data_IF_329519762004
#
_entry.id   IF_329519762004
#
_cell.length_a   1.000
_cell.length_b   1.000
_cell.length_c   1.000
_cell.angle_alpha   90.00
_cell.angle_beta   90.00
_cell.angle_gamma   90.00
#
_symmetry.space_group_name_H-M   'P 1'
#
loop_
_entity.id
_entity.type
_entity.pdbx_description
1 polymer ?
#
# COMPACT_ATOMS: atom_id res chain seq x y z
N UNK A 1 9.10 21.42 -8.33
CA UNK A 1 9.29 20.25 -8.24
C UNK A 1 8.65 19.27 -6.92
N UNK A 2 7.58 18.31 -7.44
CA UNK A 2 7.32 17.83 -6.37
C UNK A 2 8.33 16.73 -5.69
N UNK A 3 7.79 16.87 -4.00
CA UNK A 3 8.62 15.82 -3.40
C UNK A 3 7.84 14.38 -3.78
N UNK A 4 8.79 13.42 -4.10
CA UNK A 4 8.00 11.99 -4.49
C UNK A 4 8.55 11.12 -3.23
N UNK A 5 7.52 10.05 -2.38
CA UNK A 5 7.79 9.25 -1.52
C UNK A 5 7.84 7.74 -2.42
N UNK A 6 8.35 6.79 -1.84
CA UNK A 6 8.21 5.55 -2.02
C UNK A 6 7.97 4.68 -0.58
N UNK A 7 6.80 4.67 -0.29
CA UNK A 7 6.71 3.51 0.52
C UNK A 7 6.11 2.02 0.37
N UNK A 8 7.29 1.30 1.20
CA UNK A 8 7.20 0.04 1.21
C UNK A 8 6.58 -0.74 2.23
N UNK A 9 5.45 -1.24 2.07
CA UNK A 9 4.68 -2.35 3.17
C UNK A 9 5.42 -3.70 3.10
N UNK A 10 5.37 -4.28 4.19
CA UNK A 10 6.14 -6.12 4.17
C UNK A 10 5.07 -6.58 5.16
N UNK A 11 4.66 -7.35 5.03
CA UNK A 11 4.22 -8.89 5.78
C UNK A 11 4.07 -9.74 5.44
N UNK A 12 4.38 -10.37 6.81
CA UNK A 12 4.75 -12.32 7.20
C UNK A 12 3.57 -13.17 7.00
N UNK A 13 2.99 -13.03 8.02
CA UNK A 13 1.30 -13.62 8.56
C UNK A 13 0.43 -12.58 9.32
N UNK A 14 0.41 -11.74 8.60
CA UNK A 14 -1.27 -10.77 8.91
C UNK A 14 -1.60 -10.01 7.56
N UNK A 15 -2.90 -9.98 7.30
CA UNK A 15 -3.68 -9.24 6.55
C UNK A 15 -3.26 -7.94 7.47
N UNK A 16 -2.96 -6.84 7.40
CA UNK A 16 -2.90 -5.76 8.08
C UNK A 16 -3.12 -4.34 6.94
N UNK A 17 -3.94 -3.78 7.57
CA UNK A 17 -4.58 -2.17 7.63
C UNK A 17 -3.43 -1.59 8.05
N UNK A 18 -3.11 -0.01 6.98
CA UNK A 18 -2.60 0.64 7.82
C UNK A 18 -2.57 1.91 6.38
N UNK A 19 -2.35 2.95 7.46
CA UNK A 19 -2.55 4.68 7.30
C UNK A 19 -0.64 4.86 7.41
N UNK A 20 -0.54 5.94 6.04
CA UNK A 20 0.67 6.87 6.37
C UNK A 20 0.80 8.27 7.00
N UNK A 21 1.45 9.22 7.66
CA UNK A 21 1.27 10.03 8.30
C UNK A 21 2.55 11.12 8.00
N UNK A 22 2.07 11.66 7.28
CA UNK A 22 3.72 12.72 6.96
C UNK A 22 3.03 14.48 7.42
N UNK A 23 4.49 14.59 8.66
CA UNK A 23 4.42 15.40 9.39
C UNK A 23 4.99 16.73 8.17
N UNK A 24 4.87 17.77 7.75
CA UNK A 24 5.76 18.93 6.97
C UNK A 24 5.81 20.27 7.35
N UNK A 25 6.61 21.16 6.84
CA UNK A 25 6.94 21.98 6.99
C UNK A 25 6.99 22.88 5.82
N UNK A 26 7.03 24.46 5.38
CA UNK A 26 7.36 25.24 4.11
C UNK A 26 7.38 26.21 4.23
N UNK A 27 8.06 27.16 4.56
CA UNK A 27 7.52 28.73 3.88
C UNK A 27 6.94 29.47 5.04
N UNK A 28 7.08 28.67 6.37
CA UNK A 28 6.40 29.08 7.66
C UNK A 28 5.21 28.87 7.70
N UNK A 29 4.52 27.76 6.96
CA UNK A 29 3.76 26.65 7.29
C UNK A 29 4.02 25.54 7.80
N UNK A 30 3.18 24.35 8.60
CA UNK A 30 3.23 23.00 9.19
C UNK A 30 2.34 22.01 8.97
N UNK A 31 2.31 21.50 9.21
CA UNK A 31 0.94 20.32 8.88
C UNK A 31 1.17 18.89 9.06
N UNK A 32 0.12 17.74 9.25
CA UNK A 32 0.56 16.63 9.30
C UNK A 32 -0.16 16.36 7.74
N UNK A 33 -0.57 15.53 6.99
CA UNK A 33 -1.24 14.91 5.62
C UNK A 33 -1.41 13.35 6.03
N UNK A 34 -2.47 12.82 6.03
CA UNK A 34 -2.81 11.26 5.99
C UNK A 34 -2.37 11.17 4.22
N UNK A 35 -2.62 10.04 4.35
CA UNK A 35 -2.22 9.15 2.92
C UNK A 35 -2.94 7.67 3.36
N UNK A 36 -3.94 7.84 2.56
CA UNK A 36 -4.83 6.46 2.42
C UNK A 36 -5.41 6.18 0.87
N UNK A 37 -5.84 5.12 0.74
CA UNK A 37 -6.91 4.87 -0.28
C UNK A 37 -8.00 5.51 -0.17
N UNK A 38 -7.96 6.76 -0.51
CA UNK A 38 -9.31 7.55 -0.35
C UNK A 38 -10.23 7.21 0.91
N UNK A 39 -9.64 7.65 1.18
CA UNK A 39 -10.81 7.44 3.56
C UNK A 39 -10.05 6.21 3.28
N UNK A 40 -9.90 5.14 2.96
CA UNK A 40 -9.90 3.87 3.72
C UNK A 40 -8.35 3.47 4.12
N UNK A 41 -7.62 2.58 5.14
CA UNK A 41 -6.59 2.31 5.32
C UNK A 41 -6.08 1.42 3.94
N UNK A 42 -4.63 1.75 3.50
CA UNK A 42 -4.28 0.57 2.58
C UNK A 42 -4.08 -0.94 3.26
N UNK A 43 -4.13 -1.80 2.13
CA UNK A 43 -4.03 -3.36 2.53
C UNK A 43 -2.60 -3.47 2.56
N UNK A 44 -2.33 -4.44 3.35
CA UNK A 44 -0.87 -5.49 2.56
C UNK A 44 -1.25 -6.79 3.62
N UNK A 45 -0.98 -7.85 2.74
CA UNK A 45 -1.45 -9.37 3.20
C UNK A 45 0.04 -9.98 2.82
N UNK A 46 0.31 -11.10 4.12
CA UNK A 46 1.72 -12.05 3.96
C UNK A 46 0.59 -13.49 4.08
N UNK A 47 1.52 -13.79 2.00
CA UNK A 47 1.06 -15.01 1.64
C UNK A 47 1.55 -15.94 2.34
N UNK A 48 2.08 -16.22 3.20
CA UNK A 48 3.07 -17.17 4.18
C UNK A 48 2.00 -18.41 4.13
N UNK A 49 1.61 -19.50 3.45
CA UNK A 49 1.15 -20.67 3.83
C UNK A 49 -0.28 -20.79 2.83
N UNK A 50 -0.36 -19.17 2.12
CA UNK A 50 -1.77 -19.06 1.49
C UNK A 50 -1.36 -19.41 -0.16
N UNK A 51 -2.49 -19.72 -0.75
CA UNK A 51 -2.77 -19.64 -2.28
C UNK A 51 -2.60 -18.18 -3.13
N UNK A 52 -2.03 -17.46 -3.64
CA UNK A 52 -1.92 -16.15 -4.10
C UNK A 52 -2.64 -16.41 -5.39
N UNK A 53 -3.82 -15.26 -5.38
CA UNK A 53 -3.79 -14.84 -6.63
C UNK A 53 -3.30 -13.70 -7.60
N UNK A 54 -2.48 -14.05 -9.17
CA UNK A 54 -2.46 -12.06 -9.34
C UNK A 54 -3.81 -12.21 -10.77
N UNK A 55 -3.67 -10.77 -10.51
CA UNK A 55 -4.71 -10.58 -12.07
C UNK A 55 -3.48 -10.55 -12.95
N UNK A 56 -4.16 -11.45 -14.42
CA UNK A 56 -3.53 -11.05 -15.56
C UNK A 56 -4.56 -10.47 -15.84
N UNK A 57 -4.24 -9.21 -16.20
CA UNK A 57 -4.59 -7.86 -17.35
C UNK A 57 -4.99 -8.26 -18.21
N UNK A 58 -4.48 -9.12 -19.55
CA UNK A 58 -4.36 -10.18 -20.63
C UNK A 58 -5.88 -10.32 -21.00
N UNK A 59 -5.90 -11.51 -20.02
CA UNK A 59 -6.91 -12.76 -20.16
C UNK A 59 -7.95 -11.63 -18.67
N UNK A 60 -8.12 -10.75 -18.28
CA UNK A 60 -8.84 -10.10 -17.47
C UNK A 60 -9.89 -10.94 -16.08
N UNK A 61 -8.83 -11.60 -15.45
CA UNK A 61 -9.18 -12.30 -14.39
C UNK A 61 -8.05 -12.72 -13.40
N UNK A 62 -8.57 -13.31 -12.31
CA UNK A 62 -7.23 -13.77 -11.41
C UNK A 62 -7.05 -15.42 -11.97
N UNK A 63 -5.89 -15.40 -11.83
CA UNK A 63 -5.29 -17.03 -11.94
C UNK A 63 -4.26 -16.91 -10.80
N UNK A 64 -4.15 -17.88 -10.41
CA UNK A 64 -3.04 -18.64 -9.07
C UNK A 64 -1.62 -17.93 -9.50
N UNK A 65 -0.88 -16.94 -8.96
CA UNK A 65 -0.08 -16.51 -8.79
C UNK A 65 1.32 -17.65 -9.20
N UNK A 66 2.17 -17.51 -10.48
CA UNK A 66 3.25 -18.62 -10.30
C UNK A 66 4.23 -18.70 -9.31
N UNK A 67 4.65 -19.48 -8.99
CA UNK A 67 5.83 -19.86 -8.02
C UNK A 67 6.97 -19.43 -8.48
#
# INVERSE_FOLDING_TARGET
>A
DPEVFLITGRTVGCDCSWVAELAWSSGGRSGTVRIDDGGRPFRTNGVRGHSVLDYDTTAGRWVPAAD
#
